data_IF_174816752378
#
_entry.id   IF_174816752378
#
_cell.length_a   1.000
_cell.length_b   1.000
_cell.length_c   1.000
_cell.angle_alpha   90.00
_cell.angle_beta   90.00
_cell.angle_gamma   90.00
#
_symmetry.space_group_name_H-M   'P 1'
#
loop_
_entity.id
_entity.type
_entity.pdbx_description
1 polymer ?
#
# COMPACT_ATOMS: atom_id res chain seq x y z
N UNK A 1 -30.58 -2.75 2.59
CA UNK A 1 -29.35 -2.53 2.13
C UNK A 1 -28.25 -2.70 3.23
N UNK A 2 -27.70 -3.77 4.21
CA UNK A 2 -27.02 -2.98 4.87
C UNK A 2 -25.80 -4.31 4.99
N UNK A 3 -25.54 -5.33 3.62
CA UNK A 3 -24.45 -6.28 3.59
C UNK A 3 -23.59 -6.55 2.69
N UNK A 4 -23.65 -5.32 1.49
CA UNK A 4 -22.55 -4.79 0.66
C UNK A 4 -21.72 -3.96 0.87
N UNK A 5 -20.42 -4.34 1.21
CA UNK A 5 -19.52 -4.93 0.42
C UNK A 5 -18.35 -5.14 1.43
N UNK A 6 -17.97 -5.75 2.27
CA UNK A 6 -17.10 -6.07 3.27
C UNK A 6 -15.32 -5.83 2.74
N UNK A 7 -15.89 -6.51 1.30
CA UNK A 7 -14.62 -6.73 -0.04
C UNK A 7 -14.46 -4.66 -0.20
N UNK A 8 -15.28 -3.64 -0.31
CA UNK A 8 -14.83 -2.41 -0.46
C UNK A 8 -13.73 -1.95 0.58
N UNK A 9 -14.03 -2.03 1.74
CA UNK A 9 -13.38 -1.78 3.05
C UNK A 9 -12.57 -2.11 2.90
N UNK A 10 -12.17 -3.22 2.72
CA UNK A 10 -10.95 -4.20 2.72
C UNK A 10 -9.80 -3.21 1.53
N UNK A 11 -10.75 -3.21 0.27
CA UNK A 11 -9.73 -2.52 -0.82
C UNK A 11 -9.45 -1.43 -0.68
N UNK A 12 -9.94 -0.43 0.08
CA UNK A 12 -9.91 1.10 0.28
C UNK A 12 -8.75 0.97 1.08
N UNK A 13 -8.78 0.16 2.40
CA UNK A 13 -8.05 -0.20 3.41
C UNK A 13 -6.47 -0.31 2.65
N UNK A 14 -6.05 -1.51 1.83
CA UNK A 14 -5.00 -1.61 0.86
C UNK A 14 -4.64 -0.87 0.07
N UNK A 15 -5.45 0.01 -0.43
CA UNK A 15 -5.37 1.33 -0.82
C UNK A 15 -4.64 2.39 0.05
N UNK A 16 -5.67 2.58 0.95
CA UNK A 16 -4.81 4.01 1.67
C UNK A 16 -3.19 3.50 2.63
N UNK A 17 -3.33 2.40 3.25
CA UNK A 17 -2.28 1.59 4.05
C UNK A 17 -0.83 1.82 3.15
N UNK A 18 -0.35 1.46 1.63
CA UNK A 18 0.56 1.27 1.51
C UNK A 18 0.70 3.00 1.07
N UNK A 19 -0.04 3.58 0.56
CA UNK A 19 0.05 5.49 0.72
C UNK A 19 0.55 6.27 1.53
N UNK A 20 -0.13 6.06 3.31
CA UNK A 20 -0.04 6.43 4.14
C UNK A 20 1.50 6.00 4.98
N UNK A 21 1.87 4.61 4.45
CA UNK A 21 2.92 4.31 5.10
C UNK A 21 4.06 4.83 4.20
N UNK A 22 4.11 5.02 2.77
CA UNK A 22 5.24 5.79 2.18
C UNK A 22 5.31 7.08 2.74
N UNK A 23 4.30 7.50 2.69
CA UNK A 23 4.00 9.22 3.33
C UNK A 23 4.85 9.09 4.79
N UNK A 24 4.07 8.46 5.90
CA UNK A 24 5.00 8.57 7.04
C UNK A 24 7.06 7.94 6.90
N UNK A 25 7.07 7.16 6.16
CA UNK A 25 8.27 6.36 5.79
C UNK A 25 9.26 7.88 5.36
N UNK A 26 8.70 8.19 4.21
CA UNK A 26 9.41 9.72 3.58
C UNK A 26 9.59 10.54 4.41
N UNK A 27 8.71 10.90 5.62
CA UNK A 27 8.33 11.74 6.60
C UNK A 27 9.37 11.56 7.69
N UNK A 28 9.84 10.64 8.00
CA UNK A 28 10.47 10.63 9.20
C UNK A 28 12.13 9.45 8.54
N UNK A 29 11.96 8.91 8.08
CA UNK A 29 13.18 8.02 7.60
C UNK A 29 13.89 8.57 6.45
N UNK A 30 13.71 9.44 5.90
CA UNK A 30 14.27 9.83 4.64
C UNK A 30 14.63 11.29 4.72
N UNK A 31 16.19 11.11 4.66
CA UNK A 31 17.47 12.26 5.03
C UNK A 31 16.98 13.46 3.98
N UNK A 32 15.85 14.27 4.01
CA UNK A 32 15.63 14.91 2.83
C UNK A 32 14.59 16.53 3.40
N UNK A 33 14.75 17.95 3.61
CA UNK A 33 13.92 18.55 3.57
C UNK A 33 13.13 18.90 2.79
N UNK A 34 13.00 18.44 1.41
CA UNK A 34 12.21 18.21 0.68
C UNK A 34 11.06 17.99 0.67
N UNK A 35 9.63 18.20 0.09
CA UNK A 35 8.42 17.73 0.72
C UNK A 35 7.90 16.71 -0.09
N UNK A 36 7.30 15.50 0.30
CA UNK A 36 7.00 14.25 -0.14
C UNK A 36 6.97 14.08 -1.52
N UNK A 37 5.91 14.63 -1.99
CA UNK A 37 5.84 15.65 -3.60
C UNK A 37 7.10 15.31 -4.28
N UNK A 38 8.00 16.38 -3.93
CA UNK A 38 9.23 16.67 -4.69
C UNK A 38 9.87 15.03 -4.71
N UNK A 39 10.31 14.55 -3.30
CA UNK A 39 10.66 13.14 -3.32
C UNK A 39 10.30 12.12 -4.10
N UNK A 40 9.07 11.82 -4.37
CA UNK A 40 8.35 11.01 -5.21
C UNK A 40 8.29 11.41 -6.62
N UNK A 41 8.74 12.34 -7.55
CA UNK A 41 8.69 13.34 -8.25
C UNK A 41 10.01 12.68 -8.76
N UNK A 42 11.53 13.03 -7.41
CA UNK A 42 12.73 12.75 -8.04
C UNK A 42 12.77 11.26 -7.93
N UNK A 43 11.99 10.40 -7.28
CA UNK A 43 12.25 8.91 -7.46
C UNK A 43 11.56 8.56 -8.43
N UNK A 44 10.58 9.10 -9.22
CA UNK A 44 9.84 8.82 -10.39
C UNK A 44 10.80 8.87 -12.14
N UNK A 45 10.90 7.92 -12.60
CA UNK A 45 10.83 6.68 -12.80
C UNK A 45 12.20 6.07 -12.05
N UNK A 46 12.46 5.86 -10.94
CA UNK A 46 13.47 4.54 -10.61
C UNK A 46 13.08 3.32 -9.79
N UNK A 47 14.01 2.48 -10.06
CA UNK A 47 14.09 1.35 -9.26
C UNK A 47 13.98 1.43 -7.71
N UNK A 48 14.32 2.72 -7.62
CA UNK A 48 14.39 2.69 -5.68
C UNK A 48 12.49 3.04 -5.51
N UNK A 49 12.06 3.50 -6.73
CA UNK A 49 10.54 4.08 -6.07
C UNK A 49 9.92 2.42 -6.25
N UNK A 50 9.85 1.80 -7.20
CA UNK A 50 9.48 0.16 -7.29
C UNK A 50 9.38 -0.47 -6.07
N UNK A 51 11.15 -0.66 -5.46
CA UNK A 51 11.50 -0.69 -4.09
C UNK A 51 10.38 -0.22 -2.66
N UNK A 52 10.29 1.09 -2.98
CA UNK A 52 9.79 1.34 -2.05
C UNK A 52 8.27 1.04 -1.90
N UNK A 53 7.31 1.12 -3.31
CA UNK A 53 5.84 0.24 -3.65
C UNK A 53 6.22 -1.36 -2.76
N UNK A 54 7.25 -1.67 -2.96
CA UNK A 54 7.04 -3.38 -2.97
C UNK A 54 7.12 -2.92 -1.26
N UNK A 55 7.58 -2.24 -0.66
CA UNK A 55 7.71 -2.28 0.81
C UNK A 55 6.76 -1.65 1.32
N UNK A 56 5.82 -0.51 0.84
CA UNK A 56 4.58 -0.35 1.40
C UNK A 56 3.34 -1.03 1.27
N UNK A 57 3.52 -2.32 0.73
CA UNK A 57 2.71 -3.28 0.64
C UNK A 57 2.78 -4.62 2.01
N UNK A 58 3.67 -4.44 2.43
CA UNK A 58 4.04 -5.44 3.68
C UNK A 58 2.64 -5.11 5.00
N UNK A 59 2.48 -3.91 5.41
CA UNK A 59 1.34 -3.85 5.92
C UNK A 59 -0.02 -4.42 5.83
N UNK A 60 -0.12 -4.26 3.90
CA UNK A 60 -0.99 -5.44 3.63
C UNK A 60 -1.16 -6.33 3.73
N UNK A 61 0.08 -7.32 3.99
CA UNK A 61 0.26 -8.39 3.82
C UNK A 61 -0.41 -8.92 5.20
N UNK A 62 0.13 -8.11 6.41
CA UNK A 62 0.02 -8.26 7.24
C UNK A 62 -1.22 -8.17 8.23
N UNK A 63 -1.82 -7.20 7.61
CA UNK A 63 -3.50 -6.81 7.49
C UNK A 63 -4.12 -8.05 7.03
N UNK A 64 -4.15 -8.36 5.56
CA UNK A 64 -4.74 -9.47 4.96
C UNK A 64 -4.07 -11.12 5.55
N UNK A 65 -3.28 -11.27 6.47
CA UNK A 65 -3.10 -12.28 7.21
C UNK A 65 -3.81 -12.37 8.64
N UNK A 66 -4.01 -10.76 8.69
CA UNK A 66 -4.78 -10.73 10.38
C UNK A 66 -6.40 -11.32 10.13
N UNK A 67 -7.08 -10.66 9.17
CA UNK A 67 -8.10 -10.63 8.60
C UNK A 67 -8.63 -11.93 8.25
N UNK A 68 -7.77 -12.75 7.31
CA UNK A 68 -7.70 -14.35 6.76
C UNK A 68 -7.99 -15.11 7.75
N UNK A 69 -7.10 -15.08 9.26
CA UNK A 69 -7.10 -15.49 10.71
C UNK A 69 -8.40 -15.29 11.32
N UNK A 70 -9.22 -14.59 11.42
CA UNK A 70 -10.11 -14.02 11.52
C UNK A 70 -12.10 -14.75 10.74
N UNK A 71 -11.29 -15.10 9.91
CA UNK A 71 -12.85 -15.84 9.07
C UNK A 71 -13.22 -14.85 7.88
N UNK A 72 -12.61 -13.15 7.98
CA UNK A 72 -13.15 -12.09 7.60
C UNK A 72 -12.65 -12.22 5.90
N UNK A 73 -12.95 -12.76 5.29
CA UNK A 73 -12.15 -13.25 4.00
C UNK A 73 -12.51 -11.94 2.50
N UNK A 74 -13.70 -11.80 2.79
CA UNK A 74 -13.86 -10.37 1.89
C UNK A 74 -13.08 -9.11 2.69
N UNK A 75 -12.65 -8.90 3.74
CA UNK A 75 -12.01 -7.86 4.13
C UNK A 75 -10.45 -8.54 3.69
N UNK A 76 -9.90 -9.62 3.60
CA UNK A 76 -8.53 -10.31 3.42
C UNK A 76 -8.58 -10.18 2.25
N UNK A 77 -9.60 -10.23 1.10
CA UNK A 77 -9.40 -10.46 -0.40
C UNK A 77 -9.49 -8.85 -0.67
N UNK A 78 -9.99 -8.06 -0.15
CA UNK A 78 -10.42 -6.61 -0.54
C UNK A 78 -8.87 -5.89 -0.11
N UNK A 79 -7.94 -6.68 0.82
CA UNK A 79 -7.18 -5.77 1.37
C UNK A 79 -5.61 -6.35 0.09
N UNK A 80 -5.39 -7.38 -0.10
CA UNK A 80 -4.81 -7.98 -1.24
C UNK A 80 -5.01 -7.30 -2.44
N UNK A 81 -6.26 -7.66 -2.21
CA UNK A 81 -6.73 -6.47 -4.00
C UNK A 81 -6.26 -5.20 -4.29
N UNK A 82 -6.42 -4.58 -3.25
CA UNK A 82 -5.37 -3.05 -2.98
C UNK A 82 -4.03 -2.88 -3.09
N UNK A 83 -3.10 -3.95 -2.50
CA UNK A 83 -1.76 -3.74 -2.25
C UNK A 83 -1.51 -4.47 -3.69
N UNK A 84 -2.30 -5.14 -4.52
CA UNK A 84 -1.60 -5.90 -5.87
C UNK A 84 -1.79 -4.74 -6.71
N UNK A 85 -2.50 -3.43 -6.72
CA UNK A 85 -2.03 -2.73 -7.68
C UNK A 85 -0.90 -1.60 -7.26
N UNK A 86 -0.69 -2.06 -6.13
CA UNK A 86 0.97 -1.04 -5.91
C UNK A 86 1.80 -1.58 -6.12
N UNK A 87 1.85 -3.22 -6.34
CA UNK A 87 2.71 -4.32 -6.78
C UNK A 87 2.83 -4.00 -8.34
N UNK A 88 2.03 -4.19 -9.12
CA UNK A 88 1.85 -4.02 -10.22
C UNK A 88 2.59 -2.80 -10.90
N UNK A 89 2.14 -1.32 -9.86
CA UNK A 89 2.68 -0.15 -10.00
C UNK A 89 4.77 -0.16 -9.99
N UNK A 90 4.76 -1.31 -8.94
CA UNK A 90 6.39 -2.18 -8.73
C UNK A 90 7.12 -1.93 -9.68
N UNK A 91 6.72 -3.42 -10.16
CA UNK A 91 6.86 -4.47 -11.57
C UNK A 91 7.10 -3.29 -12.41
N UNK A 92 6.27 -2.25 -12.71
CA UNK A 92 6.40 -1.93 -13.90
C UNK A 92 8.04 -0.74 -14.22
N UNK A 93 8.41 -0.26 -12.71
CA UNK A 93 9.23 0.78 -12.36
C UNK A 93 10.68 -0.30 -11.97
N UNK A 94 10.47 -1.26 -12.63
CA UNK A 94 12.08 -2.25 -12.05
C UNK A 94 12.65 -2.68 -13.32
#
# INVERSE_FOLDING_TARGET
MKLFNNFISGFIIGLVLPALFIWIYLTRFYPSESNVWEIVSQLYPSILLGKLLMLSIFPDMILGFIFYKKDSFRIASGIITGGILYLIAAIFMM
#
